data_IF_835191370299
#
_entry.id   IF_835191370299
#
_cell.length_a   1.000
_cell.length_b   1.000
_cell.length_c   1.000
_cell.angle_alpha   90.00
_cell.angle_beta   90.00
_cell.angle_gamma   90.00
#
_symmetry.space_group_name_H-M   'P 1'
#
loop_
_entity.id
_entity.type
_entity.pdbx_description
1 polymer ?
#
# COMPACT_ATOMS: atom_id res chain seq x y z
N UNK A 1 1.18 26.16 2.32
CA UNK A 1 0.73 24.84 2.34
C UNK A 1 1.44 23.89 1.25
N UNK A 2 1.62 22.98 0.85
CA UNK A 2 1.86 22.33 0.14
C UNK A 2 1.25 21.19 0.32
N UNK A 3 0.72 20.82 -1.12
CA UNK A 3 -0.32 19.31 -1.64
C UNK A 3 1.14 18.68 -1.57
N UNK A 4 0.78 17.11 -0.75
CA UNK A 4 2.21 15.91 -1.24
C UNK A 4 1.40 14.77 -1.37
N UNK A 5 1.58 14.13 -1.96
CA UNK A 5 1.05 13.03 -2.92
C UNK A 5 2.44 11.65 -2.08
N UNK A 6 1.78 11.10 -1.70
CA UNK A 6 2.77 9.64 -0.80
C UNK A 6 2.42 8.48 -1.46
N UNK A 7 2.96 7.68 -1.97
CA UNK A 7 2.53 6.06 -2.30
C UNK A 7 2.93 5.37 -1.53
N UNK A 8 2.57 4.60 -0.65
CA UNK A 8 3.41 3.41 -0.02
C UNK A 8 3.11 1.73 -1.20
N UNK A 9 4.59 1.43 -1.17
CA UNK A 9 4.21 0.30 -1.72
C UNK A 9 3.49 -0.96 -1.36
N UNK A 10 2.84 -1.86 -2.16
CA UNK A 10 1.90 -2.64 -1.36
C UNK A 10 2.55 -3.46 -0.46
N UNK A 11 4.06 -4.35 -0.96
CA UNK A 11 5.42 -5.02 -0.24
C UNK A 11 5.14 -4.55 1.35
N UNK A 12 4.99 -3.01 1.48
CA UNK A 12 5.23 -2.58 2.94
C UNK A 12 4.32 -1.88 3.57
N UNK A 13 2.99 -2.59 3.36
CA UNK A 13 1.05 -2.64 3.95
C UNK A 13 0.49 -4.00 3.69
N UNK A 14 1.67 -5.02 3.41
CA UNK A 14 0.75 -6.40 3.03
C UNK A 14 2.06 -7.33 3.27
N UNK A 15 1.88 -8.71 3.83
CA UNK A 15 2.92 -9.86 3.63
C UNK A 15 2.39 -10.60 2.50
N UNK A 16 3.92 -10.38 1.53
CA UNK A 16 4.12 -10.81 0.13
C UNK A 16 3.58 -12.19 -0.13
N UNK A 17 4.25 -12.88 1.01
CA UNK A 17 4.30 -14.66 1.44
C UNK A 17 2.70 -15.30 1.58
N UNK A 18 1.83 -14.30 1.82
CA UNK A 18 0.62 -14.61 2.34
C UNK A 18 -0.68 -13.92 1.90
N UNK A 19 -1.45 -14.44 0.95
CA UNK A 19 -2.68 -14.11 -0.06
C UNK A 19 -3.56 -13.18 1.28
N UNK A 20 -4.22 -11.50 0.68
CA UNK A 20 -4.77 -11.29 1.39
C UNK A 20 -4.86 -11.10 2.92
N UNK A 21 -3.54 -10.70 3.40
CA UNK A 21 -2.91 -10.51 4.42
C UNK A 21 -2.09 -9.08 4.96
N UNK A 22 -2.88 -8.38 5.34
CA UNK A 22 -2.03 -7.07 6.01
C UNK A 22 -0.70 -6.71 7.26
N UNK A 23 -0.11 -6.04 6.75
CA UNK A 23 1.14 -6.07 7.42
C UNK A 23 0.71 -4.79 8.66
N UNK A 24 0.35 -5.54 9.92
CA UNK A 24 -0.69 -4.45 10.39
C UNK A 24 0.68 -3.33 11.43
N UNK A 25 1.82 -4.46 11.52
CA UNK A 25 2.71 -3.33 12.01
C UNK A 25 3.56 -2.23 11.83
N UNK A 26 3.98 -2.60 10.52
CA UNK A 26 3.79 -1.57 9.14
C UNK A 26 2.90 -0.63 9.44
N UNK A 27 1.63 -0.63 8.99
CA UNK A 27 0.76 -0.06 9.03
C UNK A 27 0.33 1.22 10.01
N UNK A 28 0.55 0.05 11.09
CA UNK A 28 0.43 1.13 12.45
C UNK A 28 1.74 1.87 12.72
N UNK A 29 2.91 2.06 12.02
CA UNK A 29 4.44 1.99 12.53
C UNK A 29 4.24 4.07 11.45
N UNK A 30 3.55 3.30 10.30
CA UNK A 30 4.01 4.46 9.23
C UNK A 30 2.79 5.41 9.56
N UNK A 31 1.46 5.05 9.72
CA UNK A 31 0.09 6.30 10.37
C UNK A 31 0.65 6.59 11.26
N UNK A 32 1.41 6.60 12.29
CA UNK A 32 2.13 7.45 13.28
C UNK A 32 3.38 8.58 12.39
N UNK A 33 4.69 7.82 11.61
CA UNK A 33 4.97 8.80 10.81
C UNK A 33 4.48 9.92 10.22
N UNK A 34 3.82 9.35 9.78
CA UNK A 34 2.89 10.24 8.22
C UNK A 34 2.15 11.37 9.15
N UNK A 35 1.47 10.81 10.61
CA UNK A 35 1.00 11.61 11.11
C UNK A 35 1.65 12.90 11.74
N UNK A 36 3.22 12.76 12.14
CA UNK A 36 4.21 12.90 13.09
C UNK A 36 5.21 14.11 11.84
N UNK A 37 4.96 14.00 10.70
CA UNK A 37 5.51 14.39 9.58
C UNK A 37 4.85 15.61 9.16
N UNK A 38 3.41 15.89 9.43
CA UNK A 38 2.82 17.11 9.48
C UNK A 38 2.89 18.14 8.31
N UNK A 39 2.07 18.82 8.40
CA UNK A 39 1.55 19.96 7.59
C UNK A 39 1.13 20.23 6.61
N UNK A 40 0.09 20.40 6.05
CA UNK A 40 -0.24 20.25 4.07
C UNK A 40 -1.11 18.98 3.82
N UNK A 41 -1.71 19.45 2.68
CA UNK A 41 -2.61 18.48 2.02
C UNK A 41 -2.10 17.41 1.78
N UNK A 42 -2.28 16.08 1.90
CA UNK A 42 -1.74 14.83 1.66
C UNK A 42 -3.09 13.65 1.08
N UNK A 43 -2.43 13.35 -0.20
CA UNK A 43 -3.02 12.55 -0.80
C UNK A 43 -2.17 11.24 -0.57
N UNK A 44 -2.69 10.28 0.21
CA UNK A 44 -2.27 8.83 0.53
C UNK A 44 -2.77 7.85 -0.30
N UNK A 45 -1.88 7.17 -1.34
CA UNK A 45 -1.87 6.04 -2.19
C UNK A 45 -0.78 4.98 -1.33
N UNK A 46 -1.74 3.67 -1.55
CA UNK A 46 -1.56 2.66 -1.30
C UNK A 46 -0.93 1.17 -2.74
N UNK A 47 -0.05 0.41 -2.63
CA UNK A 47 0.01 -0.57 -3.74
C UNK A 47 -0.70 -1.64 -3.03
N UNK A 48 -1.57 -2.93 -4.03
CA UNK A 48 -2.94 -3.82 -3.56
C UNK A 48 -1.59 -5.15 -2.72
N UNK A 49 -0.62 -4.87 -3.31
CA UNK A 49 0.23 -6.53 -2.36
C UNK A 49 -0.47 -7.43 -2.35
N UNK A 50 -0.60 -8.17 -1.24
CA UNK A 50 -0.78 -9.18 -1.25
C UNK A 50 -2.70 -9.54 -1.64
N UNK A 51 -3.22 -8.45 -1.71
CA UNK A 51 -4.47 -8.68 -2.34
C UNK A 51 -4.81 -8.41 -3.17
N UNK A 52 -4.02 -7.41 -4.20
CA UNK A 52 -3.71 -7.42 -5.36
C UNK A 52 -3.39 -8.41 -6.48
N UNK A 53 -2.07 -8.76 -5.81
CA UNK A 53 -1.18 -9.75 -7.00
C UNK A 53 -1.81 -10.82 -7.01
N UNK A 54 -2.39 -11.68 -6.16
CA UNK A 54 -3.49 -13.24 -6.22
C UNK A 54 -3.96 -13.00 -7.29
N UNK A 55 -4.97 -11.99 -6.94
CA UNK A 55 -6.21 -11.97 -8.06
C UNK A 55 -5.62 -11.77 -9.28
N UNK A 56 -4.46 -10.71 -9.48
CA UNK A 56 -4.35 -10.16 -10.96
C UNK A 56 -3.51 -11.73 -11.56
N UNK A 57 -3.07 -12.88 -10.69
CA UNK A 57 -1.82 -13.92 -10.91
C UNK A 57 -3.31 -14.93 -11.50
N UNK A 58 -4.66 -14.89 -10.68
CA UNK A 58 -5.60 -15.71 -10.72
C UNK A 58 -6.29 -15.87 -12.36
N UNK A 59 -6.55 -14.36 -12.57
CA UNK A 59 -7.03 -14.16 -13.96
C UNK A 59 -6.05 -13.99 -15.23
N UNK A 60 -4.57 -14.09 -15.05
CA UNK A 60 -4.03 -14.21 -15.87
C UNK A 60 -4.26 -12.94 -16.74
N UNK A 61 -3.78 -11.33 -15.81
CA UNK A 61 -4.02 -9.59 -16.06
C UNK A 61 -3.06 -9.30 -16.57
N UNK A 62 -1.70 -9.76 -16.60
CA UNK A 62 -0.69 -9.18 -17.31
C UNK A 62 0.01 -10.38 -18.40
N UNK A 63 -1.10 -11.13 -18.68
CA UNK A 63 -1.38 -11.83 -19.94
C UNK A 63 -2.14 -11.00 -21.03
N UNK A 64 -3.19 -9.88 -20.93
CA UNK A 64 -3.77 -9.31 -21.82
C UNK A 64 -4.91 -9.86 -21.87
N UNK A 65 -5.40 -9.33 -23.05
CA UNK A 65 -7.03 -10.11 -23.51
C UNK A 65 -6.85 -10.54 -24.94
#
# INVERSE_FOLDING_TARGET
MSLIILKLGGSVVTEKDKPVTPNKENIKRLSREIAEAGEGELILIHGGGSYGHPVADEYNLSEGY
#
